data_IF_581241720300
#
_entry.id   IF_581241720300
#
_cell.length_a   1.000
_cell.length_b   1.000
_cell.length_c   1.000
_cell.angle_alpha   90.00
_cell.angle_beta   90.00
_cell.angle_gamma   90.00
#
_symmetry.space_group_name_H-M   'P 1'
#
loop_
_entity.id
_entity.type
_entity.pdbx_description
1 polymer ?
#
# COMPACT_ATOMS: atom_id res chain seq x y z
N UNK A 1 -3.55 28.05 11.04
CA UNK A 1 -3.72 26.83 10.24
C UNK A 1 -4.99 25.82 9.96
N UNK A 2 -6.07 25.91 9.35
CA UNK A 2 -6.76 24.89 9.96
C UNK A 2 -6.67 23.34 9.08
N UNK A 3 -6.01 22.62 9.93
CA UNK A 3 -5.60 21.16 9.21
C UNK A 3 -6.94 20.42 9.00
N UNK A 4 -7.41 19.48 7.82
CA UNK A 4 -8.75 18.82 8.02
C UNK A 4 -8.44 17.52 7.42
N UNK A 5 -9.06 16.29 8.48
CA UNK A 5 -9.11 15.55 8.22
C UNK A 5 -9.43 14.72 6.57
N UNK A 6 -8.54 13.66 6.18
CA UNK A 6 -8.75 13.14 5.06
C UNK A 6 -10.28 12.14 5.08
N UNK A 7 -10.42 11.80 6.24
CA UNK A 7 -11.76 10.96 6.90
C UNK A 7 -12.65 11.73 6.38
N UNK A 8 -12.86 13.02 6.69
CA UNK A 8 -14.40 14.08 6.42
C UNK A 8 -14.76 13.71 4.83
N UNK A 9 -13.51 14.17 4.01
CA UNK A 9 -13.65 13.75 2.64
C UNK A 9 -14.20 12.39 2.45
N UNK A 10 -13.56 11.52 2.19
CA UNK A 10 -13.89 10.17 1.93
C UNK A 10 -15.39 9.85 2.98
N UNK A 11 -16.22 10.47 3.96
CA UNK A 11 -17.16 10.17 3.77
C UNK A 11 -18.18 11.24 3.02
N UNK A 12 -17.81 12.53 2.85
CA UNK A 12 -18.60 13.24 2.49
C UNK A 12 -19.03 12.46 0.44
N UNK A 13 -17.76 11.80 -0.17
CA UNK A 13 -18.06 10.87 -0.87
C UNK A 13 -18.76 9.35 -0.97
N UNK A 14 -19.28 8.80 0.24
CA UNK A 14 -19.27 7.81 0.64
C UNK A 14 -21.32 7.49 0.21
N UNK A 15 -21.51 7.22 -0.83
CA UNK A 15 -23.21 6.91 -1.14
C UNK A 15 -23.99 7.33 0.03
N UNK A 16 -25.35 7.09 0.72
CA UNK A 16 -25.91 7.76 1.57
C UNK A 16 -26.22 5.97 2.30
N UNK A 17 -26.66 5.41 1.29
CA UNK A 17 -26.76 3.92 1.87
C UNK A 17 -25.25 3.21 2.34
N UNK A 18 -24.33 3.87 1.82
CA UNK A 18 -23.04 2.82 2.53
C UNK A 18 -22.12 4.03 3.41
N UNK A 19 -23.01 4.94 3.97
CA UNK A 19 -22.35 5.63 4.44
C UNK A 19 -22.12 5.45 6.03
N UNK A 20 -21.07 4.98 7.28
CA UNK A 20 -21.02 4.84 8.16
C UNK A 20 -22.18 5.39 8.99
N UNK A 21 -22.53 4.01 9.73
CA UNK A 21 -23.89 4.71 10.24
C UNK A 21 -23.03 4.04 12.14
N UNK A 22 -21.85 3.63 12.31
CA UNK A 22 -21.46 3.82 13.66
C UNK A 22 -20.05 4.38 13.33
N UNK A 23 -19.53 5.53 14.77
CA UNK A 23 -18.14 5.59 14.50
C UNK A 23 -17.06 4.75 14.31
N UNK A 24 -17.47 3.29 14.57
CA UNK A 24 -16.43 2.33 14.55
C UNK A 24 -16.51 1.70 12.84
N UNK A 25 -16.77 2.27 11.97
CA UNK A 25 -17.25 1.78 10.72
C UNK A 25 -16.23 3.40 9.89
N UNK A 26 -16.04 4.32 10.41
CA UNK A 26 -15.75 5.28 9.69
C UNK A 26 -14.25 5.14 9.00
N UNK A 27 -13.83 5.66 7.70
CA UNK A 27 -12.62 5.43 7.26
C UNK A 27 -11.35 6.24 8.11
N UNK A 28 -10.16 5.28 8.19
CA UNK A 28 -9.05 5.49 8.84
C UNK A 28 -9.30 5.44 10.45
N UNK A 29 -9.54 4.28 10.64
CA UNK A 29 -9.54 3.77 11.90
C UNK A 29 -10.98 4.75 12.82
N UNK A 30 -11.71 4.65 12.26
CA UNK A 30 -12.77 5.05 13.03
C UNK A 30 -13.04 6.10 13.72
N UNK A 31 -11.98 7.01 13.42
CA UNK A 31 -11.63 8.25 14.39
C UNK A 31 -11.18 8.09 15.46
N UNK A 32 -11.09 6.54 16.22
CA UNK A 32 -10.13 6.64 17.62
C UNK A 32 -8.62 6.32 16.24
N UNK A 33 -8.10 6.49 15.25
CA UNK A 33 -6.22 6.78 15.03
C UNK A 33 -5.91 7.94 15.80
N UNK A 34 -4.57 7.04 16.76
CA UNK A 34 -4.02 7.92 17.15
C UNK A 34 -3.53 9.23 16.13
N UNK A 35 -3.04 8.78 15.05
CA UNK A 35 -2.57 9.83 14.42
C UNK A 35 -3.58 9.80 12.98
N UNK A 36 -4.71 10.25 12.98
CA UNK A 36 -5.03 10.28 11.68
C UNK A 36 -4.50 11.10 10.65
N UNK A 37 -4.92 10.61 9.37
CA UNK A 37 -4.37 11.31 7.99
C UNK A 37 -5.03 12.78 7.65
N UNK A 38 -3.85 13.79 7.98
CA UNK A 38 -4.15 15.16 8.07
C UNK A 38 -3.30 15.68 6.41
N UNK A 39 -5.00 16.57 6.03
CA UNK A 39 -4.14 17.33 4.92
C UNK A 39 -3.69 18.85 5.73
N UNK A 40 -2.57 18.77 4.57
CA UNK A 40 -1.50 19.82 4.82
C UNK A 40 -1.53 20.69 3.67
N UNK A 41 -1.47 22.14 3.87
CA UNK A 41 -1.36 23.36 3.22
C UNK A 41 -0.54 23.94 2.71
N UNK A 42 -0.23 24.23 1.35
CA UNK A 42 1.26 24.61 0.65
C UNK A 42 2.23 22.99 1.06
N UNK A 43 1.85 21.72 0.33
CA UNK A 43 2.33 20.98 0.37
C UNK A 43 1.30 20.21 -0.50
N UNK A 44 1.76 19.26 -1.51
CA UNK A 44 1.53 18.11 -2.09
C UNK A 44 1.21 16.75 -0.91
N UNK A 45 -0.15 16.59 -1.03
CA UNK A 45 -0.61 15.19 0.05
C UNK A 45 -0.59 14.31 -1.00
N UNK A 46 0.13 13.40 -0.09
CA UNK A 46 0.66 12.10 -1.50
C UNK A 46 -0.67 11.29 -0.26
N UNK A 47 -1.26 10.29 -1.23
CA UNK A 47 -1.90 9.03 -1.27
C UNK A 47 -1.75 7.73 -1.74
N UNK A 48 -1.35 7.06 -0.98
CA UNK A 48 -0.53 5.62 -1.91
C UNK A 48 -1.89 4.47 -2.16
N UNK A 49 -2.07 4.26 -3.40
CA UNK A 49 -3.10 3.27 -3.64
C UNK A 49 -2.29 2.25 -4.15
N UNK A 50 -3.03 1.36 -3.34
CA UNK A 50 -2.60 -0.27 -3.04
C UNK A 50 -3.49 -1.10 -3.47
N UNK A 51 -3.18 -1.46 -4.53
CA UNK A 51 -4.49 -2.33 -5.37
C UNK A 51 -3.91 -3.85 -5.30
N UNK A 52 -5.37 -4.97 -5.26
CA UNK A 52 -4.62 -6.28 -5.26
C UNK A 52 -6.20 -6.99 -5.00
N UNK A 53 -6.36 -8.24 -5.41
CA UNK A 53 -6.98 -9.29 -5.22
C UNK A 53 -7.53 -9.51 -3.91
N UNK A 54 -6.22 -9.86 -3.47
CA UNK A 54 -5.69 -9.73 -1.69
C UNK A 54 -6.71 -11.23 -1.48
N UNK A 55 -6.73 -12.24 -2.02
CA UNK A 55 -7.56 -13.45 -2.02
C UNK A 55 -6.81 -15.04 -1.57
N UNK A 56 -6.49 -14.91 -0.27
CA UNK A 56 -6.94 -13.78 0.83
C UNK A 56 -5.73 -12.92 1.13
N UNK A 57 -5.89 -11.18 1.89
CA UNK A 57 -4.87 -10.23 2.50
C UNK A 57 -4.29 -11.19 3.30
N UNK A 58 -2.74 -11.08 3.71
CA UNK A 58 -1.82 -11.75 4.31
C UNK A 58 -1.05 -10.60 5.51
N UNK A 59 -0.33 -11.28 5.61
CA UNK A 59 1.40 -10.00 6.51
C UNK A 59 1.90 -9.60 5.72
N UNK A 60 2.86 -10.45 4.43
CA UNK A 60 3.27 -9.67 3.52
C UNK A 60 2.59 -8.64 2.85
N UNK A 61 1.11 -8.44 2.55
CA UNK A 61 0.88 -7.48 2.10
C UNK A 61 0.70 -6.16 2.92
N UNK A 62 0.46 -6.47 3.87
CA UNK A 62 0.58 -5.44 5.38
C UNK A 62 1.74 -4.53 5.21
N UNK A 63 3.18 -5.90 5.31
CA UNK A 63 4.44 -5.50 5.43
C UNK A 63 5.09 -4.56 4.13
N UNK A 64 4.33 -5.00 3.17
CA UNK A 64 4.88 -3.94 1.70
C UNK A 64 4.07 -2.66 1.95
N UNK A 65 2.80 -2.68 2.47
CA UNK A 65 2.26 -1.64 3.25
C UNK A 65 2.96 -0.40 3.81
N UNK A 66 3.50 -1.27 5.06
CA UNK A 66 3.52 -0.46 6.09
C UNK A 66 5.17 -0.01 5.80
N UNK A 67 6.15 -0.89 5.45
CA UNK A 67 7.46 -0.40 4.75
C UNK A 67 7.45 0.82 3.67
N UNK A 68 6.27 0.69 2.51
CA UNK A 68 6.08 1.73 1.99
C UNK A 68 5.67 2.91 2.54
N UNK A 69 4.85 2.97 2.84
CA UNK A 69 4.40 4.10 4.11
C UNK A 69 5.36 4.79 4.57
N UNK A 70 6.16 4.02 5.36
CA UNK A 70 7.37 4.76 6.29
C UNK A 70 8.54 5.08 5.81
N UNK A 71 8.76 4.34 4.67
CA UNK A 71 9.91 4.37 4.00
C UNK A 71 10.61 4.81 2.65
N UNK A 72 9.71 5.43 1.81
CA UNK A 72 9.00 6.14 0.79
C UNK A 72 10.07 7.36 0.84
N UNK A 73 10.11 7.87 1.92
CA UNK A 73 10.96 9.32 1.64
C UNK A 73 10.07 10.57 2.38
N UNK A 74 10.54 10.86 2.86
CA UNK A 74 9.62 12.06 3.01
C UNK A 74 9.40 12.97 2.46
N UNK A 75 10.17 13.42 0.93
CA UNK A 75 10.07 14.40 -0.13
C UNK A 75 8.99 14.24 -0.38
N UNK A 76 8.22 12.66 -0.81
CA UNK A 76 6.60 12.69 -0.51
C UNK A 76 5.52 13.37 -0.09
N UNK A 77 5.77 13.44 0.97
CA UNK A 77 4.88 14.06 2.07
C UNK A 77 3.15 12.91 1.21
N UNK A 78 3.48 11.48 1.80
CA UNK A 78 2.39 10.25 1.86
C UNK A 78 1.92 10.76 3.04
N UNK A 79 0.39 11.01 3.20
CA UNK A 79 -0.64 10.99 4.55
C UNK A 79 -1.06 9.84 4.77
N UNK A 80 -1.52 9.53 3.61
CA UNK A 80 -2.31 7.84 3.63
C UNK A 80 -2.18 6.69 2.71
N UNK A 81 -3.22 6.04 2.45
CA UNK A 81 -2.66 4.59 2.02
C UNK A 81 -4.87 4.62 1.59
N UNK A 82 -4.93 3.65 0.71
CA UNK A 82 -6.20 3.41 -0.13
C UNK A 82 -5.95 1.78 -0.79
N UNK A 83 -6.44 1.06 -0.11
CA UNK A 83 -6.28 -0.43 -0.18
C UNK A 83 -7.52 -0.82 -1.33
N UNK A 84 -7.00 -0.82 -2.64
CA UNK A 84 -8.34 -1.17 -3.31
C UNK A 84 -8.86 -2.84 -4.07
N UNK A 85 -9.55 -2.76 -3.41
CA UNK A 85 -9.87 -4.78 -3.81
C UNK A 85 -10.04 -4.64 -5.26
N UNK A 86 -9.85 -5.76 -6.33
CA UNK A 86 -10.49 -6.09 -7.42
C UNK A 86 -11.52 -6.60 -7.23
N UNK A 87 -12.60 -6.26 -8.40
CA UNK A 87 -13.77 -7.05 -8.66
C UNK A 87 -13.56 -8.26 -8.53
N UNK A 88 -15.13 -9.30 -8.20
CA UNK A 88 -14.84 -10.57 -8.06
C UNK A 88 -14.94 -11.47 -9.75
N UNK A 89 -14.90 -10.52 -10.70
CA UNK A 89 -15.56 -10.84 -11.87
C UNK A 89 -13.60 -11.04 -12.47
N UNK A 90 -13.17 -10.07 -12.25
CA UNK A 90 -11.50 -10.48 -12.38
C UNK A 90 -10.92 -10.95 -11.37
N UNK A 91 -11.13 -11.33 -10.34
CA UNK A 91 -10.81 -12.45 -9.33
C UNK A 91 -11.01 -14.14 -10.50
N UNK A 92 -12.36 -14.38 -10.56
CA UNK A 92 -13.09 -15.28 -10.77
C UNK A 92 -12.14 -15.55 -12.56
N UNK A 93 -12.04 -14.71 -13.66
CA UNK A 93 -10.85 -15.00 -14.07
C UNK A 93 -9.47 -15.28 -13.95
N UNK A 94 -9.07 -14.66 -13.23
CA UNK A 94 -7.50 -14.76 -12.71
C UNK A 94 -7.41 -16.78 -12.44
N UNK A 95 -8.48 -16.69 -11.17
CA UNK A 95 -8.46 -17.92 -10.90
C UNK A 95 -9.12 -18.92 -11.54
N UNK A 96 -9.70 -19.05 -12.67
CA UNK A 96 -10.45 -19.79 -13.58
C UNK A 96 -9.73 -21.08 -14.07
N UNK A 97 -8.02 -20.84 -14.10
CA UNK A 97 -7.28 -21.66 -14.49
C UNK A 97 -6.82 -22.31 -13.68
N UNK A 98 -6.77 -22.45 -12.16
CA UNK A 98 -6.36 -22.98 -10.93
C UNK A 98 -7.25 -24.35 -10.83
N UNK A 99 -6.32 -25.29 -10.27
CA UNK A 99 -7.25 -26.00 -9.38
C UNK A 99 -7.24 -25.65 -8.13
N UNK A 100 -8.67 -25.99 -7.35
CA UNK A 100 -8.92 -26.06 -6.17
C UNK A 100 -9.14 -24.66 -5.53
N UNK A 101 -9.63 -23.93 -6.92
CA UNK A 101 -9.26 -21.92 -6.50
C UNK A 101 -10.48 -21.52 -5.69
N UNK A 102 -9.89 -21.14 -4.66
CA UNK A 102 -10.64 -20.67 -3.67
C UNK A 102 -10.90 -18.91 -4.43
N UNK A 103 -12.26 -19.29 -4.26
CA UNK A 103 -12.40 -17.56 -4.75
C UNK A 103 -13.65 -16.62 -3.48
N UNK A 104 -12.83 -15.64 -2.62
CA UNK A 104 -13.40 -14.74 -1.64
C UNK A 104 -14.07 -13.68 -2.09
N UNK A 105 -15.50 -13.61 -1.95
CA UNK A 105 -16.38 -12.71 -2.53
C UNK A 105 -15.52 -11.16 -2.03
N UNK A 106 -15.86 -10.16 -2.90
CA UNK A 106 -15.26 -8.73 -2.89
C UNK A 106 -15.35 -8.30 -1.52
N UNK A 107 -16.51 -8.42 -0.77
CA UNK A 107 -16.75 -7.80 0.76
C UNK A 107 -16.38 -8.82 1.57
N UNK A 108 -16.44 -9.21 1.56
CA UNK A 108 -15.42 -10.89 2.21
C UNK A 108 -14.30 -10.68 2.22
N UNK A 109 -13.01 -9.75 1.41
CA UNK A 109 -11.95 -10.03 1.16
C UNK A 109 -11.63 -8.02 2.09
N UNK A 110 -12.46 -7.46 1.29
CA UNK A 110 -12.45 -6.34 1.96
C UNK A 110 -12.78 -5.95 3.81
N UNK A 111 -13.63 -7.30 4.66
CA UNK A 111 -13.75 -7.39 5.94
C UNK A 111 -12.86 -8.44 6.56
N UNK A 112 -12.21 -9.30 5.44
CA UNK A 112 -10.24 -9.63 5.88
C UNK A 112 -9.45 -8.71 5.79
N UNK A 113 -9.52 -7.82 5.15
CA UNK A 113 -8.40 -6.55 5.85
C UNK A 113 -9.33 -5.91 6.85
N UNK A 114 -10.55 -5.14 6.85
CA UNK A 114 -10.61 -4.42 7.83
C UNK A 114 -10.71 -4.96 9.27
N UNK A 115 -10.87 -6.65 9.64
CA UNK A 115 -10.88 -7.24 10.77
C UNK A 115 -11.93 -6.22 11.88
N UNK A 116 -11.36 -6.45 12.97
CA UNK A 116 -11.67 -5.33 14.23
C UNK A 116 -11.39 -3.66 13.88
N UNK A 117 -10.47 -3.66 12.72
CA UNK A 117 -10.04 -2.26 12.56
C UNK A 117 -8.51 -2.59 12.10
N UNK A 118 -7.98 -1.79 10.71
CA UNK A 118 -7.12 -2.37 9.64
C UNK A 118 -6.20 -2.08 10.83
N UNK A 119 -5.08 -2.50 10.91
CA UNK A 119 -3.95 -2.81 11.80
C UNK A 119 -2.56 -1.47 11.49
N UNK A 120 -3.34 -0.42 11.06
CA UNK A 120 -3.00 1.03 11.01
C UNK A 120 -3.70 2.31 10.73
N UNK A 121 -3.61 3.27 11.54
CA UNK A 121 -4.25 3.94 11.79
C UNK A 121 -4.49 5.11 10.04
N UNK A 122 -3.79 4.93 9.19
CA UNK A 122 -4.02 5.55 7.92
C UNK A 122 -3.72 5.19 6.97
N UNK A 123 -4.39 3.96 6.60
CA UNK A 123 -5.03 2.88 5.65
C UNK A 123 -6.32 2.91 5.86
N UNK A 124 -7.24 2.90 4.42
CA UNK A 124 -8.77 2.94 4.07
C UNK A 124 -9.15 1.87 3.54
N UNK A 125 -9.88 0.93 2.80
CA UNK A 125 -10.26 0.14 2.18
C UNK A 125 -11.00 0.25 1.39
N UNK A 126 -11.16 0.56 0.54
CA UNK A 126 -11.87 1.18 -0.51
C UNK A 126 -12.60 -0.13 -0.85
N UNK A 127 -14.19 -0.79 -0.68
CA UNK A 127 -14.95 -1.66 -0.79
C UNK A 127 -16.40 -1.29 -1.85
N UNK A 128 -16.34 -0.25 -2.38
CA UNK A 128 -17.11 0.01 -3.51
C UNK A 128 -16.77 -0.73 -4.99
N UNK A 129 -17.56 -0.73 -5.72
CA UNK A 129 -17.34 -1.14 -7.16
C UNK A 129 -16.40 -1.02 -7.94
N UNK A 130 -15.61 -1.98 -8.79
CA UNK A 130 -14.22 -1.26 -9.52
C UNK A 130 -14.91 0.07 -10.31
N UNK A 131 -16.06 -0.12 -11.22
CA UNK A 131 -16.42 0.78 -11.78
C UNK A 131 -16.26 2.36 -11.04
N UNK A 132 -16.85 2.28 -9.68
CA UNK A 132 -16.96 3.89 -9.37
C UNK A 132 -15.61 4.04 -8.17
N UNK A 133 -14.41 3.33 -8.76
CA UNK A 133 -12.91 3.85 -8.23
C UNK A 133 -12.31 5.05 -8.69
N UNK A 134 -12.61 5.32 -10.36
CA UNK A 134 -12.11 6.24 -10.69
C UNK A 134 -12.98 7.62 -10.82
N UNK A 135 -13.96 7.59 -10.64
CA UNK A 135 -14.79 9.05 -9.81
C UNK A 135 -14.91 8.94 -8.44
N UNK A 136 -14.48 8.13 -7.77
CA UNK A 136 -14.36 8.41 -6.58
C UNK A 136 -12.87 9.38 -6.24
N UNK A 137 -11.72 8.63 -7.09
CA UNK A 137 -10.59 9.34 -6.58
C UNK A 137 -10.14 10.82 -7.35
N UNK A 138 -10.75 10.79 -8.22
CA UNK A 138 -11.31 12.24 -8.92
C UNK A 138 -11.77 13.32 -7.99
N UNK A 139 -13.01 12.62 -7.66
CA UNK A 139 -13.78 13.57 -6.69
C UNK A 139 -12.97 13.88 -5.36
N UNK A 140 -11.95 12.67 -4.69
CA UNK A 140 -11.29 13.23 -4.01
C UNK A 140 -10.33 13.95 -3.91
N UNK A 141 -9.63 13.65 -5.01
CA UNK A 141 -8.79 15.32 -5.18
C UNK A 141 -9.41 16.85 -5.60
N UNK A 142 -10.20 16.61 -6.08
CA UNK A 142 -11.56 17.56 -6.28
C UNK A 142 -11.84 18.59 -5.25
N UNK A 143 -12.36 17.46 -4.60
CA UNK A 143 -13.09 18.42 -2.90
C UNK A 143 -11.98 18.56 -2.16
N UNK A 144 -11.05 18.25 -1.81
CA UNK A 144 -9.73 18.86 -1.01
C UNK A 144 -9.01 20.10 -1.93
N UNK A 145 -8.99 20.37 -2.89
CA UNK A 145 -8.72 20.98 -3.89
C UNK A 145 -9.46 22.58 -3.44
N UNK A 146 -10.60 22.28 -3.72
CA UNK A 146 -11.64 23.27 -3.42
C UNK A 146 -11.60 23.68 -1.97
N UNK A 147 -11.08 23.14 -1.18
CA UNK A 147 -10.94 23.41 0.08
C UNK A 147 -9.16 23.70 -0.02
N UNK A 148 -8.12 24.10 -1.01
CA UNK A 148 -7.10 24.04 -1.08
C UNK A 148 -5.78 23.66 -0.56
N UNK A 149 -6.47 22.51 -0.90
CA UNK A 149 -5.29 21.00 -0.49
C UNK A 149 -5.15 20.53 -1.99
N UNK A 150 -3.78 20.25 -2.04
CA UNK A 150 -3.39 19.28 -3.38
C UNK A 150 -3.18 17.88 -2.99
N UNK A 151 -3.41 17.26 -3.65
CA UNK A 151 -3.70 15.59 -3.58
C UNK A 151 -3.09 14.89 -4.93
N UNK A 152 -1.88 13.96 -4.70
CA UNK A 152 -1.64 12.94 -5.52
C UNK A 152 -1.75 12.06 -5.04
N UNK A 153 -1.57 11.37 -5.96
CA UNK A 153 -1.43 9.91 -6.40
C UNK A 153 -0.62 9.03 -6.34
N UNK A 154 -0.33 7.67 -5.60
CA UNK A 154 1.15 7.11 -5.85
C UNK A 154 0.69 5.72 -5.74
N UNK A 155 0.80 4.32 -6.68
CA UNK A 155 0.72 3.38 -6.88
C UNK A 155 1.69 2.30 -6.69
N UNK A 156 1.46 1.70 -4.77
CA UNK A 156 2.01 0.63 -4.34
C UNK A 156 1.61 -0.72 -5.28
N UNK A 157 2.63 -1.52 -5.55
CA UNK A 157 3.20 -2.02 -6.97
C UNK A 157 3.76 -3.44 -5.74
N UNK A 158 3.10 -4.71 -5.87
CA UNK A 158 3.96 -6.02 -5.32
C UNK A 158 5.31 -5.85 -6.30
N UNK A 159 6.48 -6.88 -5.81
CA UNK A 159 7.62 -6.95 -6.89
C UNK A 159 7.47 -8.07 -7.94
N UNK A 160 6.13 -8.59 -8.53
CA UNK A 160 5.64 -9.15 -9.26
C UNK A 160 5.12 -8.58 -10.65
N UNK A 161 4.28 -6.96 -9.61
CA UNK A 161 3.88 -6.03 -10.79
C UNK A 161 4.75 -5.59 -11.96
N UNK A 162 5.55 -4.95 -11.13
CA UNK A 162 6.97 -4.29 -12.29
C UNK A 162 8.34 -5.25 -12.14
N UNK A 163 8.42 -5.47 -13.54
CA UNK A 163 9.30 -6.42 -13.62
C UNK A 163 10.53 -5.69 -14.66
N UNK A 164 11.75 -6.44 -14.71
CA UNK A 164 12.79 -5.62 -15.76
C UNK A 164 12.20 -5.39 -17.38
N UNK A 165 11.25 -6.96 -17.60
CA UNK A 165 11.05 -6.87 -18.70
C UNK A 165 9.74 -6.32 -19.50
N UNK A 166 8.77 -5.89 -18.59
CA UNK A 166 7.38 -5.68 -18.50
C UNK A 166 7.37 -4.11 -18.14
N UNK A 167 8.58 -3.56 -16.93
CA UNK A 167 8.55 -2.49 -16.64
C UNK A 167 7.09 -1.84 -15.79
N UNK A 168 7.01 -0.56 -15.93
CA UNK A 168 5.57 -0.18 -15.07
C UNK A 168 4.83 0.50 -16.01
N UNK A 169 3.23 -0.08 -15.98
CA UNK A 169 2.42 0.84 -16.95
C UNK A 169 1.05 1.99 -15.58
N UNK A 170 1.86 3.08 -16.60
CA UNK A 170 1.25 4.12 -15.48
C UNK A 170 -0.63 4.28 -16.26
N UNK A 171 -0.75 4.14 -17.41
CA UNK A 171 -2.02 4.03 -17.14
C UNK A 171 -3.49 2.98 -16.85
N UNK A 172 -3.02 1.91 -15.98
CA UNK A 172 -4.01 1.07 -15.32
C UNK A 172 -4.27 1.41 -14.35
N UNK A 173 -3.58 2.65 -13.95
CA UNK A 173 -4.36 3.05 -12.53
C UNK A 173 -4.40 4.54 -12.66
N UNK A 174 -4.29 5.36 -13.80
CA UNK A 174 -3.85 6.50 -14.02
C UNK A 174 -3.02 7.70 -13.34
N UNK A 175 -2.02 7.17 -12.73
CA UNK A 175 -1.08 7.01 -11.71
C UNK A 175 0.53 6.95 -12.42
N UNK A 176 0.87 8.04 -13.10
CA UNK A 176 1.96 8.12 -13.10
C UNK A 176 3.71 7.84 -12.40
N UNK A 177 3.50 8.04 -10.72
CA UNK A 177 3.86 7.64 -9.79
C UNK A 177 3.80 6.28 -9.33
N UNK A 178 4.66 5.21 -9.43
CA UNK A 178 4.70 3.79 -8.36
C UNK A 178 5.58 3.37 -7.42
N UNK A 179 5.34 2.95 -6.50
CA UNK A 179 6.77 2.00 -5.39
C UNK A 179 6.50 1.19 -5.60
N UNK A 180 7.91 0.26 -5.53
CA UNK A 180 8.03 -0.70 -5.33
C UNK A 180 8.90 -1.25 -4.49
N UNK A 181 8.81 -2.58 -3.72
CA UNK A 181 10.23 -2.99 -2.63
C UNK A 181 9.93 -4.33 -2.94
N UNK A 182 11.11 -4.97 -2.54
CA UNK A 182 11.96 -6.33 -2.26
C UNK A 182 11.44 -6.56 -0.42
N UNK A 183 10.86 -6.46 0.07
CA UNK A 183 10.57 -6.25 1.26
C UNK A 183 9.71 -7.55 1.73
N UNK A 184 8.47 -7.79 0.64
CA UNK A 184 8.29 -9.66 0.83
C UNK A 184 8.83 -10.16 -0.03
N UNK A 185 9.30 -10.41 -1.32
CA UNK A 185 9.77 -11.07 -2.12
C UNK A 185 11.16 -10.23 -2.71
N UNK A 186 11.64 -11.48 -3.81
CA UNK A 186 12.97 -10.65 -4.68
C UNK A 186 11.83 -10.00 -5.86
N UNK A 187 12.76 -8.33 -6.40
CA UNK A 187 12.46 -8.42 -7.55
C UNK A 187 13.35 -9.12 -8.41
N UNK A 188 12.81 -9.39 -9.44
CA UNK A 188 13.78 -10.09 -10.81
C UNK A 188 14.45 -9.03 -11.27
N UNK A 189 14.99 -7.41 -11.41
CA UNK A 189 15.68 -6.29 -11.46
C UNK A 189 16.72 -5.85 -10.60
N UNK A 190 16.90 -6.24 -9.25
CA UNK A 190 17.83 -6.11 -8.21
C UNK A 190 18.98 -7.42 -8.73
N UNK A 191 20.23 -6.49 -8.62
CA UNK A 191 21.62 -7.47 -8.72
C UNK A 191 22.42 -6.78 -7.57
N UNK A 192 23.08 -7.57 -7.25
CA UNK A 192 23.92 -7.43 -5.63
C UNK A 192 24.39 -5.76 -5.39
N UNK A 193 24.72 -5.15 -6.82
CA UNK A 193 25.08 -3.87 -6.12
C UNK A 193 24.80 -3.06 -7.23
N UNK A 194 23.97 -3.90 -7.96
CA UNK A 194 22.92 -2.70 -9.25
C UNK A 194 21.84 -3.14 -9.48
N UNK A 195 20.94 -2.15 -10.82
CA UNK A 195 19.17 -2.77 -10.54
C UNK A 195 19.62 -2.96 -12.08
N UNK A 196 18.81 -3.71 -13.00
CA UNK A 196 18.72 -4.06 -14.25
C UNK A 196 17.53 -2.86 -14.39
N UNK A 197 17.80 -2.05 -16.18
CA UNK A 197 17.02 -1.11 -16.17
C UNK A 197 15.66 -1.93 -16.35
N UNK A 198 14.33 -1.34 -16.21
CA UNK A 198 12.88 -1.49 -16.41
C UNK A 198 13.12 -0.93 -18.16
N UNK A 199 12.24 -1.67 -18.70
CA UNK A 199 11.70 -1.12 -19.75
C UNK A 199 10.94 0.06 -19.87
N UNK A 200 11.08 0.61 -20.74
CA UNK A 200 10.29 1.75 -20.89
C UNK A 200 10.70 2.89 -19.99
N UNK A 201 11.97 2.84 -19.08
CA UNK A 201 12.40 3.47 -17.82
C UNK A 201 13.64 3.94 -18.07
N UNK A 202 13.99 5.32 -17.85
CA UNK A 202 15.65 6.01 -17.75
C UNK A 202 16.14 4.78 -17.14
N UNK A 203 17.49 4.71 -17.13
CA UNK A 203 18.75 4.10 -15.98
C UNK A 203 17.66 4.10 -14.66
N UNK A 204 18.48 3.61 -14.03
CA UNK A 204 18.21 4.12 -12.10
C UNK A 204 18.99 4.88 -11.53
N UNK A 205 18.63 5.79 -10.80
CA UNK A 205 19.38 6.52 -9.89
C UNK A 205 18.81 6.65 -8.74
N UNK A 206 20.02 7.07 -7.70
CA UNK A 206 19.91 7.24 -6.00
C UNK A 206 18.95 8.55 -6.09
N UNK A 207 18.05 8.56 -5.18
CA UNK A 207 17.89 9.39 -5.03
C UNK A 207 18.51 10.56 -3.97
N UNK A 208 18.45 11.45 -4.98
CA UNK A 208 19.26 13.04 -4.06
C UNK A 208 18.21 13.55 -3.40
N UNK A 209 18.65 14.21 -1.91
CA UNK A 209 18.05 14.55 -1.24
C UNK A 209 18.32 15.83 -0.66
N UNK A 210 18.03 16.87 -0.40
CA UNK A 210 18.57 18.14 -0.08
C UNK A 210 18.66 17.65 1.65
N UNK A 211 20.03 17.38 2.68
CA UNK A 211 19.77 17.65 3.42
C UNK A 211 19.30 18.26 4.79
N UNK A 212 19.52 19.54 4.38
CA UNK A 212 19.00 20.64 5.06
C UNK A 212 17.34 21.06 4.99
N UNK A 213 16.86 20.38 4.26
CA UNK A 213 15.23 19.80 4.40
C UNK A 213 14.69 18.42 5.36
N UNK A 214 15.38 17.52 4.78
CA UNK A 214 15.57 16.51 6.29
C UNK A 214 15.64 16.97 7.37
N UNK A 215 16.64 17.57 7.86
CA UNK A 215 16.98 18.09 9.09
C UNK A 215 15.41 19.17 9.38
N UNK A 216 15.28 19.97 8.68
CA UNK A 216 14.04 20.67 8.57
C UNK A 216 12.89 19.83 9.52
N UNK A 217 12.67 19.45 9.03
CA UNK A 217 11.37 18.16 8.91
C UNK A 217 11.62 17.60 9.99
N UNK A 218 13.07 17.18 10.42
CA UNK A 218 13.56 16.41 11.54
C UNK A 218 13.02 17.23 12.32
N UNK A 219 13.35 18.29 12.85
CA UNK A 219 13.64 19.22 14.07
C UNK A 219 12.16 19.54 14.50
N UNK A 220 11.00 19.82 13.25
CA UNK A 220 9.46 20.06 13.06
C UNK A 220 9.02 18.61 14.08
N UNK A 221 9.35 17.70 13.93
CA UNK A 221 8.38 16.86 14.20
C UNK A 221 9.23 16.19 15.57
N UNK A 222 9.86 16.79 15.89
CA UNK A 222 10.78 16.23 17.16
C UNK A 222 10.32 17.83 18.33
N UNK A 223 9.92 18.90 17.63
CA UNK A 223 9.41 19.78 18.47
C UNK A 223 7.89 19.65 18.69
N UNK A 224 7.41 18.87 17.66
CA UNK A 224 5.84 18.33 17.98
C UNK A 224 5.46 17.60 18.82
N UNK A 225 6.30 16.70 18.96
CA UNK A 225 6.88 14.67 19.87
C UNK A 225 7.11 16.02 21.19
N UNK A 226 7.99 16.73 21.53
CA UNK A 226 8.32 17.15 22.75
C UNK A 226 7.51 18.16 23.36
N UNK A 227 6.41 18.11 23.18
CA UNK A 227 5.11 19.51 23.49
C UNK A 227 4.39 18.56 24.51
N UNK A 228 4.45 18.65 26.04
CA UNK A 228 3.21 18.76 26.87
C UNK A 228 3.53 19.90 27.32
N UNK A 229 2.46 20.71 27.56
CA UNK A 229 2.42 21.88 28.79
C UNK A 229 2.90 22.85 28.76
N UNK A 230 2.22 24.27 29.11
CA UNK A 230 2.76 25.31 29.12
C UNK A 230 3.11 25.42 30.49
N UNK A 231 4.49 24.85 31.19
CA UNK A 231 5.67 25.12 32.38
C UNK A 231 7.08 25.91 31.70
N UNK A 232 6.86 27.53 31.84
CA UNK A 232 8.24 28.13 32.12
C UNK A 232 9.86 28.23 31.24
N UNK A 233 10.26 29.36 30.53
CA UNK A 233 11.42 28.93 30.14
C UNK A 233 12.90 28.79 30.95
N UNK A 234 13.25 27.76 31.93
CA UNK A 234 14.89 27.68 31.60
C UNK A 234 15.33 26.43 31.01
N UNK A 235 15.38 26.69 29.92
CA UNK A 235 16.19 26.05 28.58
C UNK A 235 17.46 25.81 29.11
N UNK A 236 18.24 24.91 29.74
CA UNK A 236 19.57 24.63 29.87
C UNK A 236 20.53 24.46 28.55
N UNK A 237 21.56 25.18 28.78
CA UNK A 237 22.56 24.34 27.87
C UNK A 237 22.50 23.40 27.38
N UNK A 238 22.49 22.32 28.04
CA UNK A 238 22.29 20.52 28.26
C UNK A 238 21.12 20.28 27.37
N UNK A 239 20.11 20.60 27.72
CA UNK A 239 18.54 20.52 26.88
C UNK A 239 18.36 20.77 25.39
N UNK A 240 19.62 21.99 25.09
CA UNK A 240 19.69 22.37 23.63
C UNK A 240 20.74 21.52 23.26
N UNK A 241 21.80 21.16 23.47
CA UNK A 241 22.84 20.28 23.31
C UNK A 241 22.18 18.44 23.00
N UNK A 242 21.70 17.96 23.91
CA UNK A 242 20.52 17.04 23.82
C UNK A 242 19.37 17.14 22.65
N UNK A 243 18.98 18.14 22.75
CA UNK A 243 18.17 18.03 21.43
C UNK A 243 19.05 18.43 19.58
N UNK A 244 19.71 19.05 19.61
CA UNK A 244 21.00 18.78 18.34
C UNK A 244 21.62 17.58 18.01
N UNK A 245 22.12 16.96 18.99
CA UNK A 245 22.22 15.54 19.19
C UNK A 245 21.34 14.78 18.88
N UNK A 246 19.96 14.68 18.82
CA UNK A 246 18.97 14.15 18.54
C UNK A 246 18.76 14.15 17.50
N UNK A 247 18.70 15.70 16.85
CA UNK A 247 18.38 15.76 15.54
C UNK A 247 19.14 15.41 14.84
N UNK A 248 20.69 15.43 14.86
CA UNK A 248 22.06 15.33 13.84
C UNK A 248 21.73 13.67 14.11
N UNK A 249 21.72 12.68 14.90
CA UNK A 249 21.24 11.16 14.80
C UNK A 249 20.29 10.98 13.79
N UNK A 250 19.03 11.73 14.17
CA UNK A 250 17.49 11.22 13.26
C UNK A 250 18.02 11.98 12.00
N UNK A 251 18.48 13.07 11.49
CA UNK A 251 19.40 13.29 10.25
C UNK A 251 19.67 12.38 9.58
N UNK A 252 20.85 11.68 10.37
CA UNK A 252 21.80 10.67 9.39
C UNK A 252 21.03 9.21 9.52
N UNK A 253 20.04 8.71 10.22
CA UNK A 253 19.42 7.71 10.30
C UNK A 253 18.29 7.77 8.93
N UNK A 254 17.52 8.90 8.74
CA UNK A 254 17.15 9.07 7.62
C UNK A 254 17.95 9.42 6.71
N UNK A 255 19.22 10.27 6.47
CA UNK A 255 20.22 9.84 4.74
C UNK A 255 20.18 8.34 4.86
N UNK A 256 20.48 7.79 5.44
CA UNK A 256 21.02 6.19 4.99
C UNK A 256 19.87 5.79 4.42
N UNK A 257 18.75 5.64 5.04
CA UNK A 257 17.56 5.41 4.55
C UNK A 257 17.10 5.83 3.09
N UNK A 258 17.15 7.01 3.16
CA UNK A 258 16.69 7.72 1.62
C UNK A 258 17.59 8.02 0.69
N UNK A 259 18.93 7.74 0.95
CA UNK A 259 19.96 6.86 0.13
C UNK A 259 19.80 5.96 -0.78
N UNK A 260 19.41 4.94 0.08
CA UNK A 260 19.27 3.90 -0.08
C UNK A 260 18.31 3.74 -1.70
N UNK A 261 17.45 4.96 -1.25
CA UNK A 261 16.14 4.68 -2.72
C UNK A 261 16.73 4.59 -4.25
N UNK A 262 16.01 4.11 -4.87
CA UNK A 262 16.48 3.89 -5.87
C UNK A 262 15.44 5.07 -7.02
N UNK A 263 15.43 5.58 -7.98
CA UNK A 263 14.05 6.04 -9.37
C UNK A 263 14.87 6.16 -10.10
N UNK A 264 13.49 6.16 -11.20
CA UNK A 264 13.63 5.50 -12.53
C UNK A 264 12.86 6.57 -13.41
N UNK A 265 12.63 7.49 -13.96
CA UNK A 265 11.14 8.06 -15.13
C UNK A 265 11.14 7.29 -15.81
N UNK A 266 9.82 7.17 -16.33
CA UNK A 266 9.09 6.77 -17.52
C UNK A 266 9.20 7.23 -18.73
N UNK A 267 9.60 6.92 -19.73
CA UNK A 267 9.58 7.49 -20.88
C UNK A 267 8.30 7.29 -21.89
N UNK A 268 7.52 5.75 -21.47
CA UNK A 268 6.87 5.41 -22.97
C UNK A 268 5.84 5.73 -22.46
N UNK A 269 5.24 5.96 -21.38
CA UNK A 269 3.70 6.06 -21.22
C UNK A 269 3.20 7.35 -20.58
N UNK A 270 2.05 7.99 -20.58
CA UNK A 270 1.53 8.92 -19.75
C UNK A 270 0.09 8.52 -19.11
N UNK A 271 0.07 9.07 -17.77
CA UNK A 271 0.79 10.44 -17.02
C UNK A 271 2.81 9.92 -17.15
N UNK A 272 3.56 10.62 -17.36
CA UNK A 272 4.73 10.26 -17.21
C UNK A 272 5.33 10.64 -15.57
N UNK A 273 5.76 9.58 -14.85
CA UNK A 273 6.11 9.58 -13.72
C UNK A 273 7.61 9.28 -12.75
N UNK A 274 7.93 8.84 -11.79
CA UNK A 274 8.66 8.08 -11.23
C UNK A 274 8.43 7.08 -10.63
N UNK A 275 8.94 5.99 -10.91
CA UNK A 275 9.20 4.38 -10.43
C UNK A 275 10.61 4.38 -9.37
N UNK A 276 9.43 4.40 -7.76
CA UNK A 276 10.75 4.26 -6.91
C UNK A 276 10.50 3.17 -6.09
N UNK A 277 11.88 2.42 -5.89
CA UNK A 277 12.47 1.15 -5.43
C UNK A 277 12.90 1.30 -4.07
N UNK A 278 12.16 0.79 -3.09
CA UNK A 278 13.06 0.89 -1.83
C UNK A 278 13.47 -0.73 -1.07
N UNK A 279 14.96 -0.81 -2.00
CA UNK A 279 15.51 -2.06 -1.18
C UNK A 279 15.50 -2.44 0.14
N UNK A 280 15.59 -3.27 0.41
CA UNK A 280 15.97 -3.98 1.89
C UNK A 280 16.67 -4.37 2.08
N UNK A 281 17.55 -4.07 2.84
CA UNK A 281 19.21 -5.54 3.69
C UNK A 281 18.09 -6.96 4.04
N UNK A 282 19.18 -8.28 2.83
CA UNK A 282 18.66 -9.08 3.25
C UNK A 282 18.43 -9.91 4.44
N UNK A 283 18.72 -9.60 5.59
CA UNK A 283 18.36 -9.55 7.00
C UNK A 283 17.35 -9.05 7.55
N UNK A 284 16.64 -8.08 6.93
CA UNK A 284 15.11 -7.25 6.89
C UNK A 284 14.46 -7.52 6.18
N UNK A 285 14.58 -8.58 5.09
CA UNK A 285 13.67 -9.02 4.31
C UNK A 285 12.91 -10.48 4.84
N UNK A 286 11.35 -10.04 4.55
CA UNK A 286 10.37 -10.84 4.90
C UNK A 286 11.14 -12.20 4.03
N UNK A 287 11.69 -12.87 3.98
CA UNK A 287 12.15 -14.04 3.41
C UNK A 287 11.41 -15.20 2.83
N UNK A 288 10.15 -15.53 4.20
CA UNK A 288 9.41 -16.67 4.33
C UNK A 288 7.77 -15.99 4.18
N UNK A 289 7.90 -14.28 3.71
CA UNK A 289 6.49 -13.74 3.76
C UNK A 289 5.73 -14.56 3.54
N UNK A 290 4.33 -14.34 3.91
CA UNK A 290 3.36 -15.32 3.47
C UNK A 290 2.90 -14.64 1.75
N UNK A 291 2.35 -15.54 1.29
CA UNK A 291 1.47 -15.83 -0.21
C UNK A 291 0.13 -16.07 -0.02
N UNK A 292 -0.96 -15.80 -0.95
CA UNK A 292 -1.84 -16.25 -0.80
C UNK A 292 -2.05 -17.90 -1.56
N UNK A 293 -0.94 -18.28 -2.12
CA UNK A 293 -0.06 -19.58 -2.58
C UNK A 293 -0.51 -20.52 -1.20
N UNK A 294 0.69 -19.57 -0.27
CA UNK A 294 1.11 -20.71 0.74
C UNK A 294 -0.11 -20.77 1.61
N UNK A 295 -1.31 -19.73 1.66
CA UNK A 295 -2.56 -20.07 2.68
C UNK A 295 -3.56 -20.81 2.17
N UNK A 296 -3.58 -20.82 0.66
CA UNK A 296 -3.94 -21.79 0.32
C UNK A 296 -3.95 -23.40 -0.11
N UNK A 297 -2.57 -23.16 0.00
CA UNK A 297 -1.87 -24.37 0.60
C UNK A 297 -2.51 -25.06 1.70
N UNK A 298 -2.33 -24.36 2.75
CA UNK A 298 -2.49 -24.32 4.50
C UNK A 298 -3.85 -25.00 4.26
N UNK A 299 -4.59 -24.54 3.74
CA UNK A 299 -6.30 -24.63 3.98
C UNK A 299 -6.23 -25.82 3.17
N UNK A 300 -5.87 -26.86 2.25
CA UNK A 300 -5.87 -27.87 1.63
C UNK A 300 -5.57 -28.79 2.36
N UNK A 301 -4.34 -28.64 3.12
CA UNK A 301 -3.37 -29.45 3.85
C UNK A 301 -3.76 -29.41 5.00
N UNK A 302 -4.71 -28.97 5.74
CA UNK A 302 -4.58 -28.75 7.59
C UNK A 302 -6.65 -29.07 7.87
N UNK A 303 -6.61 -29.71 8.65
CA UNK A 303 -7.76 -30.07 9.42
C UNK A 303 -8.55 -29.00 10.03
N UNK A 304 -10.09 -28.97 9.54
CA UNK A 304 -10.59 -27.76 10.32
C UNK A 304 -10.23 -26.74 11.49
N UNK A 305 -10.08 -28.10 12.04
CA UNK A 305 -9.70 -27.53 13.75
C UNK A 305 -8.36 -26.68 14.20
N UNK A 306 -7.81 -27.01 13.24
CA UNK A 306 -6.01 -26.77 13.21
C UNK A 306 -5.92 -25.66 11.99
N UNK A 307 -7.00 -25.21 11.57
CA UNK A 307 -6.30 -24.00 10.56
C UNK A 307 -6.72 -22.54 10.90
N UNK A 308 -7.54 -22.36 12.10
CA UNK A 308 -6.93 -20.98 12.48
C UNK A 308 -5.08 -20.85 13.50
N UNK A 309 -4.85 -21.87 14.10
CA UNK A 309 -3.60 -22.12 14.73
C UNK A 309 -2.53 -21.75 13.20
N UNK A 310 -2.94 -22.53 12.22
CA UNK A 310 -2.10 -22.73 10.97
C UNK A 310 -1.51 -21.66 9.91
N UNK A 311 -3.31 -20.92 10.08
CA UNK A 311 -3.07 -19.87 9.17
C UNK A 311 -2.47 -18.34 10.60
N UNK A 312 -2.66 -18.18 11.74
CA UNK A 312 -1.98 -17.54 12.96
C UNK A 312 -0.47 -16.92 12.16
N UNK A 313 -0.30 -15.80 12.25
CA UNK A 313 1.31 -15.01 11.61
C UNK A 313 1.40 -15.30 9.84
N UNK A 314 0.33 -15.37 9.65
CA UNK A 314 0.23 -16.31 8.04
C UNK A 314 -0.73 -14.62 7.42
N UNK A 315 -1.53 -15.41 7.71
CA UNK A 315 -3.27 -14.57 6.80
C UNK A 315 -3.46 -13.30 8.05
N UNK A 316 -3.82 -11.81 7.62
CA UNK A 316 -4.04 -10.86 8.02
C UNK A 316 -4.73 -10.95 9.26
N UNK A 317 -5.97 -11.60 9.39
CA UNK A 317 -7.26 -12.20 10.42
C UNK A 317 -7.93 -13.42 9.74
N UNK A 318 -6.96 -14.58 10.98
CA UNK A 318 -7.11 -15.77 10.76
C UNK A 318 -8.43 -16.28 11.13
N UNK A 319 -9.33 -15.66 11.87
CA UNK A 319 -10.49 -16.54 12.75
C UNK A 319 -11.98 -16.15 11.40
N UNK A 320 -11.59 -14.84 11.38
CA UNK A 320 -12.95 -14.58 10.28
C UNK A 320 -12.51 -15.12 8.35
N UNK A 321 -11.18 -15.37 8.40
CA UNK A 321 -11.18 -15.88 7.30
C UNK A 321 -11.57 -17.38 7.52
N UNK A 322 -11.22 -18.37 8.46
CA UNK A 322 -11.80 -19.92 8.85
C UNK A 322 -13.38 -19.24 9.16
N UNK A 323 -14.04 -18.30 9.17
CA UNK A 323 -15.70 -18.50 8.96
C UNK A 323 -16.05 -18.19 7.74
N UNK A 324 -15.19 -17.57 6.82
CA UNK A 324 -15.51 -17.25 5.38
C UNK A 324 -15.43 -18.66 5.05
N UNK A 325 -14.73 -19.38 5.10
CA UNK A 325 -14.23 -21.14 4.19
C UNK A 325 -15.29 -21.76 4.99
N UNK A 326 -16.36 -21.42 5.84
CA UNK A 326 -17.14 -22.88 6.55
C UNK A 326 -18.67 -22.10 5.39
N UNK A 327 -18.70 -20.47 4.90
CA UNK A 327 -19.50 -20.51 4.16
C UNK A 327 -19.21 -20.64 2.37
N UNK A 328 -18.21 -21.00 2.36
CA UNK A 328 -17.95 -20.87 0.67
C UNK A 328 -18.51 -22.32 -0.21
N UNK A 329 -18.27 -22.20 -0.94
CA UNK A 329 -18.78 -23.53 -1.65
C UNK A 329 -17.21 -24.29 -1.38
N UNK A 330 -17.78 -25.58 -1.94
CA UNK A 330 -16.76 -26.61 -1.48
C UNK A 330 -15.73 -26.52 -2.87
N UNK A 331 -14.38 -26.50 -3.07
CA UNK A 331 -13.78 -26.28 -4.14
C UNK A 331 -14.09 -27.80 -5.02
N UNK A 332 -13.98 -27.44 -6.78
CA UNK A 332 -14.01 -28.27 -7.54
C UNK A 332 -13.41 -28.71 -7.87
N UNK A 333 -12.38 -29.46 -8.05
CA UNK A 333 -11.64 -30.39 -9.00
C UNK A 333 -11.79 -30.13 -10.39
N UNK A 334 -11.11 -29.32 -11.14
CA UNK A 334 -10.82 -29.92 -12.61
C UNK A 334 -10.27 -30.75 -13.05
N UNK A 335 -10.85 -31.44 -13.92
CA UNK A 335 -10.51 -33.28 -15.22
C UNK A 335 -9.52 -32.08 -16.20
N UNK A 336 -8.17 -32.41 -15.72
CA UNK A 336 -6.87 -31.81 -16.59
C UNK A 336 -6.93 -30.46 -17.85
N UNK A 337 -6.70 -29.27 -17.47
CA UNK A 337 -7.00 -28.19 -18.32
C UNK A 337 -5.08 -28.35 -19.01
N UNK A 338 -5.09 -28.41 -20.44
CA UNK A 338 -4.07 -28.34 -21.26
C UNK A 338 -2.81 -26.64 -20.31
N UNK A 339 -1.66 -27.38 -20.71
CA UNK A 339 -0.91 -26.64 -20.71
C UNK A 339 -0.58 -25.28 -21.06
N UNK A 340 -0.77 -24.10 -21.22
CA UNK A 340 -1.11 -22.92 -22.23
C UNK A 340 0.51 -22.00 -21.90
N UNK A 341 0.77 -21.13 -22.52
CA UNK A 341 1.50 -20.50 -22.52
C UNK A 341 1.71 -19.43 -21.42
N UNK A 342 2.42 -18.62 -20.67
CA UNK A 342 2.56 -17.85 -19.49
C UNK A 342 2.30 -16.52 -20.52
N UNK A 343 3.18 -16.25 -21.24
CA UNK A 343 3.76 -14.89 -21.81
C UNK A 343 2.20 -14.64 -22.41
N UNK A 344 1.23 -15.29 -23.02
CA UNK A 344 0.07 -14.95 -23.74
C UNK A 344 -0.91 -14.64 -22.50
N UNK A 345 -1.00 -15.45 -21.51
CA UNK A 345 -1.30 -14.78 -20.32
C UNK A 345 -1.97 -13.70 -19.64
N UNK A 346 -0.23 -13.30 -19.44
CA UNK A 346 0.49 -11.79 -18.75
C UNK A 346 -0.61 -10.45 -19.57
N UNK A 347 -0.52 -10.74 -20.78
CA UNK A 347 -0.80 -9.80 -22.29
C UNK A 347 -2.75 -9.80 -21.93
N UNK A 348 -3.73 -11.15 -21.88
CA UNK A 348 -4.87 -11.29 -21.56
C UNK A 348 -4.82 -10.96 -20.27
N UNK A 349 -4.71 -10.95 -19.17
CA UNK A 349 -4.93 -10.61 -17.73
C UNK A 349 -5.23 -8.77 -17.66
N UNK A 350 -3.67 -8.56 -18.64
CA UNK A 350 -3.74 -6.66 -18.54
C UNK A 350 -4.67 -6.14 -19.16
N UNK A 351 -5.03 -6.25 -20.55
CA UNK A 351 -6.02 -5.93 -21.28
C UNK A 351 -7.74 -6.45 -20.50
N UNK A 352 -7.62 -7.56 -19.79
CA UNK A 352 -8.99 -8.32 -18.75
C UNK A 352 -8.84 -6.14 -17.84
N UNK A 353 -7.86 -6.40 -17.15
CA UNK A 353 -8.01 -5.61 -16.28
C UNK A 353 -8.02 -4.04 -16.21
N UNK A 354 -7.19 -3.79 -17.76
CA UNK A 354 -8.00 -2.58 -18.49
C UNK A 354 -9.39 -2.27 -18.28
N UNK A 355 -9.99 -3.46 -18.83
CA UNK A 355 -11.15 -3.39 -19.25
C UNK A 355 -12.09 -3.44 -17.97
N UNK A 356 -11.81 -3.49 -16.57
CA UNK A 356 -12.62 -4.19 -15.56
C UNK A 356 -12.37 -3.35 -14.11
N UNK A 357 -11.05 -2.38 -14.18
CA UNK A 357 -10.36 -1.09 -13.67
C UNK A 357 -11.49 -0.25 -13.85
N UNK A 358 -12.01 0.19 -15.70
CA UNK A 358 -12.67 1.00 -15.74
C UNK A 358 -14.39 0.78 -16.28
#
# INVERSE_FOLDING_TARGET
MHSKRLADYVERLTPADRKPTKASERPFNNATATHPPMLQRGATNRILIYPGSFNPPHRGHLGLLSHAFRNAGADLNIIAAIIVVTDDHYLQYKMDRRDNAIVIPKEQRAKLWKGSGIPVDWAYVFDGPGKEWAPFRANLANEAQKDGFDIKYIVLNGPDVITYGRGFDAECWDCGDAITSDISRPVDFRCPSTLRQLNGCSPWERLKINRSRIEQEIREKLKQQGAPGNTSPTVTESAEANFEKAVEQAVVEALETVTNIWTCRQLLTNPKGIVRFLPVEPEKQMRDAPSSTKIRMIIDSSPPEDLVKNLTGIALNPDILVEILKELPKPIKRETAEKIDRKELAKNDLEAFKKIVW
#
